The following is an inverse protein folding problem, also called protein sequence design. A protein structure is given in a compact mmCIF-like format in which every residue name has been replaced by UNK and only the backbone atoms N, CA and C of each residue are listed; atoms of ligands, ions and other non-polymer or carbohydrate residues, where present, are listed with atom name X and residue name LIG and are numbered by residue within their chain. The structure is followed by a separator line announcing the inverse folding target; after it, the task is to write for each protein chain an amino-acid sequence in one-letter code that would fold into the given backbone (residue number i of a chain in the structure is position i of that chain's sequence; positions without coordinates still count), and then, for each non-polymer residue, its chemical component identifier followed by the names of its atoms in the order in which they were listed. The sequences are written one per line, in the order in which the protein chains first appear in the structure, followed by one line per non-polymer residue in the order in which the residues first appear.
data_IF_633482251969
#
_entry.id   IF_633482251969
#
_cell.length_a   1.000
_cell.length_b   1.000
_cell.length_c   1.000
_cell.angle_alpha   90.00
_cell.angle_beta   90.00
_cell.angle_gamma   90.00
#
_symmetry.space_group_name_H-M   'P 1'
#
loop_
_entity.id
_entity.type
_entity.pdbx_description
1 polymer ?
#
# COMPACT_ATOMS: atom_id res chain seq x y z
N UNK A 1 -10.14 8.67 9.88
CA UNK A 1 -9.94 7.26 9.87
C UNK A 1 -10.21 6.82 8.97
N UNK A 2 -9.41 6.24 7.49
CA UNK A 2 -9.46 5.93 6.42
C UNK A 2 -9.53 4.16 6.64
N UNK A 3 -11.30 3.18 6.38
CA UNK A 3 -10.81 1.96 6.92
C UNK A 3 -10.89 1.41 5.44
N UNK A 4 -9.90 0.95 4.79
CA UNK A 4 -9.83 -0.15 3.66
C UNK A 4 -10.31 -1.58 4.15
N UNK A 5 -11.52 -1.28 4.34
CA UNK A 5 -12.41 -3.07 4.45
C UNK A 5 -12.15 -3.38 3.65
N UNK A 6 -11.30 -4.76 3.69
CA UNK A 6 -11.56 -5.91 2.15
C UNK A 6 -12.27 -6.41 3.01
N UNK A 7 -13.31 -6.90 2.30
CA UNK A 7 -14.16 -8.33 2.29
C UNK A 7 -13.21 -9.57 1.93
N UNK A 8 -13.08 -9.91 1.85
CA UNK A 8 -12.49 -11.48 2.40
C UNK A 8 -13.44 -12.38 2.56
N UNK A 9 -14.05 -13.26 1.00
CA UNK A 9 -14.78 -13.89 0.44
C UNK A 9 -15.10 -14.93 1.87
N UNK A 10 -16.28 -15.19 2.15
CA UNK A 10 -16.59 -16.39 3.29
C UNK A 10 -15.81 -17.90 2.34
N UNK A 11 -14.81 -18.21 3.21
CA UNK A 11 -14.10 -19.77 3.05
C UNK A 11 -13.18 -19.71 4.12
N UNK A 12 -13.28 -20.82 5.33
CA UNK A 12 -12.69 -20.99 6.18
C UNK A 12 -11.22 -20.17 7.18
N UNK A 13 -11.53 -18.80 6.95
CA UNK A 13 -10.15 -18.21 7.85
C UNK A 13 -10.98 -16.98 8.31
N UNK A 14 -11.20 -16.91 9.91
CA UNK A 14 -11.54 -15.68 10.35
C UNK A 14 -10.44 -14.85 10.20
N UNK A 15 -10.57 -13.29 9.44
CA UNK A 15 -9.56 -13.11 8.79
C UNK A 15 -9.17 -11.41 9.78
N UNK A 16 -8.05 -11.51 10.21
CA UNK A 16 -7.60 -10.37 11.16
C UNK A 16 -7.09 -8.67 10.38
N UNK A 17 -7.74 -8.14 10.61
CA UNK A 17 -7.49 -6.74 10.09
C UNK A 17 -6.75 -6.10 10.40
N UNK A 18 -5.71 -5.84 10.31
CA UNK A 18 -4.47 -5.22 11.02
C UNK A 18 -4.45 -3.57 10.15
N UNK A 19 -5.08 -2.81 11.46
CA UNK A 19 -5.14 -1.31 11.55
C UNK A 19 -3.55 -0.33 11.99
N UNK A 20 -3.20 -0.14 10.80
CA UNK A 20 -1.65 0.33 10.91
C UNK A 20 -2.03 2.07 10.91
N UNK A 21 -1.32 2.67 12.26
CA UNK A 21 -1.40 4.04 12.09
C UNK A 21 -0.70 4.46 11.22
N UNK A 22 0.24 5.02 9.87
CA UNK A 22 1.09 5.02 9.22
C UNK A 22 1.12 6.44 9.21
N UNK A 23 0.63 7.60 9.84
CA UNK A 23 0.45 8.97 9.51
C UNK A 23 2.09 9.72 10.27
N UNK A 24 2.96 9.31 10.96
CA UNK A 24 3.74 9.54 11.38
C UNK A 24 5.05 9.37 10.02
N UNK A 25 4.97 8.04 9.54
CA UNK A 25 6.16 7.74 8.48
C UNK A 25 5.20 8.42 7.44
N UNK A 26 4.15 9.07 7.34
CA UNK A 26 3.85 9.99 5.83
C UNK A 26 4.34 11.06 5.89
N UNK A 27 4.41 11.87 7.18
CA UNK A 27 4.61 13.23 7.64
C UNK A 27 6.11 13.20 7.48
N UNK A 28 6.87 12.18 7.91
CA UNK A 28 8.64 12.02 7.66
C UNK A 28 9.10 11.86 6.30
N UNK A 29 8.12 10.92 5.08
CA UNK A 29 8.39 11.30 4.18
C UNK A 29 8.35 12.45 3.32
N UNK A 30 7.07 13.10 3.44
CA UNK A 30 6.82 13.91 3.02
C UNK A 30 7.68 15.48 3.25
N UNK A 31 8.29 15.49 4.66
CA UNK A 31 8.86 16.69 4.86
C UNK A 31 10.61 16.53 4.73
N UNK A 32 10.73 15.06 4.34
CA UNK A 32 12.24 14.74 4.10
C UNK A 32 12.57 14.48 2.74
N UNK A 33 12.26 13.86 1.51
CA UNK A 33 11.78 13.16 0.49
C UNK A 33 11.29 13.80 -0.38
N UNK A 34 11.88 13.71 -2.00
CA UNK A 34 11.43 14.61 -3.03
C UNK A 34 9.93 14.32 -3.41
N UNK A 35 8.92 15.24 -3.13
CA UNK A 35 7.33 15.23 -3.50
C UNK A 35 7.55 14.27 -4.68
N UNK A 36 8.07 14.43 -5.61
CA UNK A 36 7.53 13.73 -6.93
C UNK A 36 7.48 12.47 -6.69
N UNK A 37 8.48 11.93 -5.51
CA UNK A 37 8.61 10.05 -5.40
C UNK A 37 7.67 9.74 -4.20
N UNK A 38 6.95 11.09 -3.29
CA UNK A 38 6.44 10.28 -2.14
C UNK A 38 5.23 9.13 -2.53
N UNK A 39 4.86 9.12 -3.03
CA UNK A 39 3.65 8.04 -3.66
C UNK A 39 4.89 6.52 -3.86
N UNK A 40 5.53 6.38 -4.38
CA UNK A 40 6.31 5.51 -4.57
C UNK A 40 7.08 5.17 -3.24
N UNK A 41 7.57 5.95 -2.37
CA UNK A 41 8.10 5.73 -1.26
C UNK A 41 7.47 5.18 0.15
N UNK A 42 6.45 6.26 -0.11
CA UNK A 42 5.36 5.54 1.01
C UNK A 42 4.99 4.05 0.53
N UNK A 43 4.67 3.53 -0.71
CA UNK A 43 4.02 2.18 -1.00
C UNK A 43 5.33 1.25 -0.68
N UNK A 44 6.76 1.27 -0.52
CA UNK A 44 7.18 0.59 -0.43
C UNK A 44 7.29 0.70 1.43
N UNK A 45 7.57 1.52 1.98
CA UNK A 45 7.26 0.95 3.53
C UNK A 45 5.51 0.58 3.60
N UNK A 46 4.89 0.84 3.35
CA UNK A 46 3.39 0.02 2.98
C UNK A 46 3.77 -1.86 3.39
N UNK A 47 4.69 -1.93 1.85
CA UNK A 47 5.12 -3.50 1.85
C UNK A 47 5.82 -4.03 2.61
N UNK A 48 7.05 -3.21 3.26
CA UNK A 48 7.44 -3.67 4.44
C UNK A 48 6.48 -3.90 5.46
N UNK A 49 6.02 -3.44 5.77
CA UNK A 49 4.69 -3.63 7.03
C UNK A 49 3.66 -4.19 6.48
N UNK A 50 3.68 -4.79 5.23
CA UNK A 50 2.44 -5.66 4.87
C UNK A 50 3.67 -7.14 5.28
N UNK A 51 4.54 -7.15 4.57
CA UNK A 51 5.67 -8.32 4.35
C UNK A 51 6.13 -9.00 5.87
N UNK A 52 5.99 -7.86 7.00
CA UNK A 52 6.38 -8.01 8.50
C UNK A 52 4.61 -9.23 9.18
N UNK A 53 3.81 -8.08 9.08
CA UNK A 53 2.65 -9.10 9.36
C UNK A 53 1.72 -10.16 8.86
N UNK A 54 2.75 -10.37 7.35
CA UNK A 54 2.86 -11.79 6.40
C UNK A 54 3.56 -12.79 7.07
N UNK A 55 4.46 -12.19 7.59
CA UNK A 55 6.04 -13.68 8.21
C UNK A 55 5.31 -13.80 9.49
N UNK A 56 4.69 -12.65 10.15
CA UNK A 56 4.07 -13.01 11.36
C UNK A 56 3.12 -13.98 11.45
N UNK A 57 2.22 -13.90 10.64
CA UNK A 57 0.81 -14.97 10.35
C UNK A 57 1.58 -15.91 9.71
N UNK A 58 2.69 -16.29 9.25
CA UNK A 58 3.02 -17.80 8.87
C UNK A 58 2.48 -17.62 6.82
N UNK A 59 2.12 -16.22 6.45
CA UNK A 59 1.81 -16.45 5.52
C UNK A 59 2.90 -16.42 4.24
N UNK A 60 2.54 -17.03 2.98
CA UNK A 60 3.29 -17.10 1.98
C UNK A 60 3.25 -16.28 1.07
N UNK A 61 3.00 -14.92 0.72
CA UNK A 61 2.32 -13.99 -0.12
C UNK A 61 1.66 -13.16 -0.05
N UNK A 62 1.73 -11.92 -0.16
CA UNK A 62 0.92 -10.92 -0.37
C UNK A 62 0.36 -10.49 -1.61
N UNK A 63 -0.85 -10.11 -1.39
CA UNK A 63 -1.91 -9.77 -2.35
C UNK A 63 -1.87 -8.57 -2.67
N UNK A 64 -2.05 -7.87 -3.72
CA UNK A 64 -2.29 -6.20 -3.95
C UNK A 64 -3.97 -6.08 -4.96
N UNK A 65 -4.30 -4.86 -5.14
CA UNK A 65 -5.45 -4.84 -6.03
C UNK A 65 -4.79 -3.59 -7.30
N UNK A 66 -3.02 -3.69 -7.12
CA UNK A 66 -3.00 -2.81 -8.38
C UNK A 66 -3.12 -3.61 -9.64
N UNK A 67 -3.61 -2.22 -10.38
CA UNK A 67 -3.70 -2.38 -11.96
C UNK A 67 -2.79 -1.24 -12.80
N UNK A 68 -2.13 -1.99 -13.46
CA UNK A 68 -0.93 -1.18 -14.87
C UNK A 68 -1.74 0.10 -15.40
N UNK A 69 -1.28 0.84 -15.23
CA UNK A 69 -1.75 2.66 -15.74
C UNK A 69 -2.79 3.10 -15.52
N UNK A 70 -3.20 2.79 -13.96
CA UNK A 70 -4.33 3.22 -13.39
C UNK A 70 -4.29 4.55 -12.49
N UNK A 71 -2.87 4.53 -12.37
CA UNK A 71 -2.29 5.78 -11.60
C UNK A 71 -0.85 6.20 -11.62
N UNK A 72 -0.09 7.27 -12.00
CA UNK A 72 1.59 7.40 -11.69
C UNK A 72 2.12 6.23 -11.34
N UNK A 73 1.95 5.80 -9.78
CA UNK A 73 2.27 5.15 -8.68
C UNK A 73 2.90 3.52 -9.53
N UNK A 74 1.44 3.38 -10.42
CA UNK A 74 1.28 1.42 -10.87
C UNK A 74 2.06 1.53 -12.50
N UNK A 75 3.02 2.55 -12.59
CA UNK A 75 3.69 2.28 -14.07
C UNK A 75 4.19 0.72 -13.93
N UNK A 76 4.96 0.33 -14.43
CA UNK A 76 5.70 -1.34 -14.85
C UNK A 76 7.26 -0.57 -13.69
N UNK A 77 7.30 0.55 -14.29
CA UNK A 77 9.01 0.49 -13.87
C UNK A 77 8.88 1.04 -12.01
N UNK A 78 7.54 1.72 -11.58
CA UNK A 78 6.81 1.81 -10.23
C UNK A 78 6.84 0.56 -9.50
N UNK A 79 5.96 -0.16 -10.01
CA UNK A 79 5.44 -1.46 -9.23
C UNK A 79 6.75 -2.43 -9.11
N UNK A 80 7.64 -2.18 -9.72
CA UNK A 80 8.69 -2.84 -10.13
C UNK A 80 9.92 -2.50 -8.73
N UNK A 81 9.96 -0.97 -8.78
CA UNK A 81 10.32 -0.21 -7.69
C UNK A 81 10.07 -0.53 -6.18
N UNK A 82 8.75 -0.49 -6.03
CA UNK A 82 7.78 -1.33 -4.92
C UNK A 82 7.90 -2.27 -4.58
N UNK A 83 8.30 -3.78 -5.68
CA UNK A 83 8.21 -4.77 -5.52
C UNK A 83 9.24 -5.11 -4.54
N UNK A 84 10.73 -4.32 -5.21
CA UNK A 84 11.78 -4.37 -4.53
C UNK A 84 11.88 -4.69 -3.38
N UNK A 85 11.30 -4.44 -2.70
CA UNK A 85 11.46 -4.40 -0.56
C UNK A 85 10.34 -5.29 -0.29
N UNK A 86 9.85 -6.23 -0.86
CA UNK A 86 9.34 -7.22 -0.36
C UNK A 86 10.55 -8.78 -1.26
N UNK A 87 10.53 -9.78 -0.09
CA UNK A 87 11.29 -10.90 -0.17
C UNK A 87 10.08 -11.88 -0.75
N UNK A 88 9.17 -12.06 -0.51
CA UNK A 88 8.07 -12.49 -0.69
C UNK A 88 7.20 -12.56 -2.21
N UNK A 89 6.23 -13.50 -2.29
CA UNK A 89 6.16 -13.20 -3.92
C UNK A 89 4.85 -12.08 -3.62
N UNK A 90 4.40 -11.18 -4.72
CA UNK A 90 3.32 -10.56 -4.47
C UNK A 90 2.49 -10.62 -5.61
N UNK A 91 1.23 -11.22 -5.35
CA UNK A 91 -0.01 -11.41 -6.53
C UNK A 91 -0.63 -10.41 -6.67
N UNK A 92 -1.13 -10.01 -7.99
CA UNK A 92 -1.98 -8.79 -8.14
C UNK A 92 -2.72 -9.45 -9.29
N UNK A 93 -3.74 -9.81 -8.53
CA UNK A 93 -5.25 -10.29 -9.55
C UNK A 93 -5.89 -9.23 -10.80
N UNK A 94 -5.95 -7.94 -10.37
CA UNK A 94 -6.73 -7.01 -11.38
C UNK A 94 -5.46 -6.37 -12.17
N UNK A 95 -4.23 -6.93 -12.26
CA UNK A 95 -3.02 -6.05 -12.92
C UNK A 95 -3.01 -5.85 -14.40
N UNK A 96 -3.62 -6.60 -15.25
CA UNK A 96 -4.26 -6.52 -15.90
C UNK A 96 -5.56 -6.23 -16.75
N UNK A 97 -6.25 -5.64 -16.03
CA UNK A 97 -7.71 -5.00 -15.99
C UNK A 97 -7.78 -4.00 -16.00
N UNK A 98 -8.69 -3.00 -17.17
CA UNK A 98 -9.11 -1.77 -16.70
C UNK A 98 -10.02 -1.58 -15.75
N UNK A 99 -10.42 -0.27 -15.43
CA UNK A 99 -11.19 -0.25 -14.45
C UNK A 99 -12.97 -0.44 -14.43
N UNK A 100 -13.28 -0.76 -15.69
CA UNK A 100 -14.61 -1.13 -15.88
C UNK A 100 -14.60 -2.49 -15.33
N UNK A 101 -13.61 -3.31 -15.64
CA UNK A 101 -13.24 -4.71 -15.54
C UNK A 101 -13.71 -4.85 -14.13
N UNK A 102 -12.47 -4.35 -13.22
CA UNK A 102 -12.75 -4.17 -11.57
C UNK A 102 -13.67 -3.82 -11.45
N UNK A 103 -14.49 -2.59 -11.57
CA UNK A 103 -16.22 -2.43 -11.31
C UNK A 103 -17.05 -3.25 -11.76
N UNK A 104 -16.89 -3.87 -12.76
CA UNK A 104 -18.04 -5.12 -12.99
C UNK A 104 -17.31 -6.09 -11.88
N UNK A 105 -16.29 -6.73 -11.70
CA UNK A 105 -16.00 -7.77 -10.49
C UNK A 105 -16.97 -7.42 -8.85
N UNK A 106 -16.12 -6.28 -9.13
CA UNK A 106 -16.86 -5.50 -7.60
C UNK A 106 -18.37 -5.30 -7.73
N UNK A 107 -18.97 -4.97 -8.61
CA UNK A 107 -20.73 -5.53 -8.48
C UNK A 107 -20.97 -6.81 -8.20
N UNK A 108 -20.13 -7.63 -9.17
CA UNK A 108 -20.70 -8.98 -8.84
C UNK A 108 -20.69 -9.67 -7.91
N UNK A 109 -19.27 -9.49 -6.90
CA UNK A 109 -19.43 -10.14 -5.58
C UNK A 109 -20.27 -8.93 -4.59
N UNK A 110 -20.45 -7.49 -4.94
CA UNK A 110 -21.59 -7.13 -3.68
C UNK A 110 -20.42 -6.44 -2.91
N UNK A 111 -19.46 -5.77 -3.57
CA UNK A 111 -18.77 -4.99 -2.36
C UNK A 111 -18.62 -3.45 -3.13
N UNK A 112 -18.68 -3.24 -4.52
CA UNK A 112 -19.24 -2.14 -5.18
C UNK A 112 -19.66 -1.05 -4.35
N UNK A 113 -20.40 -1.04 -3.97
CA UNK A 113 -21.12 0.21 -2.74
C UNK A 113 -20.78 0.55 -1.53
N UNK A 114 -19.73 -0.30 -1.34
CA UNK A 114 -19.56 0.12 0.09
C UNK A 114 -18.06 0.56 0.09
N UNK A 115 -17.24 0.28 -1.56
CA UNK A 115 -16.22 0.61 -2.54
C UNK A 115 -16.14 2.39 -2.71
N UNK A 116 -17.50 2.47 -2.97
CA UNK A 116 -17.62 3.82 -3.44
C UNK A 116 -17.79 4.71 -2.29
N UNK A 117 -18.21 4.24 -1.17
CA UNK A 117 -18.60 5.73 -0.16
C UNK A 117 -17.55 6.96 -0.06
N UNK A 118 -18.09 7.55 0.11
CA UNK A 118 -17.07 8.94 0.04
C UNK A 118 -16.40 9.12 1.38
N UNK A 119 -14.97 8.27 1.47
CA UNK A 119 -13.90 8.06 2.50
C UNK A 119 -13.16 9.25 1.85
N UNK A 120 -12.58 9.94 2.61
CA UNK A 120 -10.81 10.35 2.18
C UNK A 120 -9.95 9.43 2.17
N UNK A 121 -9.58 9.03 0.99
CA UNK A 121 -7.94 8.71 0.49
C UNK A 121 -6.92 8.80 0.99
N UNK A 122 -6.31 8.31 2.28
CA UNK A 122 -4.78 8.47 3.16
C UNK A 122 -3.75 9.14 1.78
N UNK A 123 -3.76 8.86 0.78
CA UNK A 123 -2.92 8.95 -0.25
C UNK A 123 -3.54 11.19 -1.11
N UNK A 124 -4.45 11.69 -1.18
CA UNK A 124 -5.40 12.20 -1.41
C UNK A 124 -4.98 14.00 -0.44
N UNK A 125 -4.02 13.98 0.21
CA UNK A 125 -3.42 14.66 1.42
C UNK A 125 -1.96 15.19 0.84
N UNK A 126 -1.42 14.11 0.15
CA UNK A 126 0.06 14.33 -0.42
C UNK A 126 0.28 14.25 -1.87
N UNK A 127 -0.82 14.30 -2.61
CA UNK A 127 -0.30 14.25 -3.96
C UNK A 127 0.47 15.10 -4.96
N UNK A 128 1.64 14.57 -5.22
CA UNK A 128 2.72 15.40 -5.94
C UNK A 128 1.73 16.19 -6.57
N UNK A 129 2.12 17.33 -7.30
CA UNK A 129 1.78 17.91 -8.48
C UNK A 129 2.17 17.13 -9.90
N UNK A 130 3.32 16.93 -10.12
CA UNK A 130 3.62 15.86 -10.76
C UNK A 130 4.50 14.78 -10.39
N UNK A 131 3.38 13.62 -10.12
CA UNK A 131 4.34 12.06 -9.79
C UNK A 131 5.39 11.86 -10.36
N UNK A 132 6.04 11.42 -10.18
CA UNK A 132 7.09 10.34 -10.92
C UNK A 132 6.43 8.87 -11.77
N UNK A 133 6.14 9.17 -13.09
CA UNK A 133 5.83 7.96 -13.69
C UNK A 133 6.66 7.02 -14.51
N UNK A 134 8.22 7.60 -14.11
CA UNK A 134 9.24 6.14 -14.44
C UNK A 134 10.17 6.26 -13.69
N UNK A 135 9.91 5.93 -12.42
CA UNK A 135 10.72 6.01 -11.11
C UNK A 135 12.45 4.95 -11.63
N UNK A 136 13.09 5.60 -10.68
CA UNK A 136 14.61 4.84 -10.85
C UNK A 136 14.74 4.57 -9.68
N UNK A 137 15.15 3.37 -9.12
CA UNK A 137 15.59 2.53 -8.04
C UNK A 137 16.27 3.42 -7.21
N UNK A 138 17.92 3.70 -8.42
CA UNK A 138 19.16 4.09 -7.30
C UNK A 138 18.41 5.63 -6.38
N UNK A 139 17.71 6.49 -7.63
CA UNK A 139 17.54 7.76 -7.23
C UNK A 139 16.73 7.68 -5.85
N UNK A 140 15.58 6.46 -5.82
CA UNK A 140 14.19 6.43 -5.07
C UNK A 140 15.54 5.76 -3.39
N UNK A 141 16.42 4.93 -3.55
CA UNK A 141 16.54 4.62 -2.57
C UNK A 141 18.02 5.40 -1.88
N UNK A 142 18.30 6.49 -2.26
CA UNK A 142 19.26 7.45 -2.13
C UNK A 142 17.85 8.91 -1.65
N UNK A 143 17.16 9.02 -2.05
CA UNK A 143 16.04 9.89 -1.54
C UNK A 143 15.52 8.67 -0.22
N UNK A 144 15.39 7.87 -0.27
CA UNK A 144 15.44 6.92 1.22
C UNK A 144 16.23 7.18 2.31
N UNK A 145 17.77 6.95 2.35
CA UNK A 145 18.14 8.06 3.01
C UNK A 145 18.19 8.85 3.88
N UNK A 146 17.35 10.24 3.29
CA UNK A 146 16.94 11.16 4.08
C UNK A 146 16.17 10.55 5.29
N UNK A 147 15.92 9.50 5.23
CA UNK A 147 15.25 8.84 6.36
C UNK A 147 15.59 7.89 7.48
N UNK A 148 17.03 7.63 7.35
CA UNK A 148 17.78 6.83 8.04
C UNK A 148 17.70 7.23 9.40
N UNK A 149 17.77 8.17 9.83
CA UNK A 149 17.64 9.21 11.09
C UNK A 149 16.31 8.75 12.32
N UNK A 150 15.39 8.37 11.17
CA UNK A 150 14.05 8.30 11.97
C UNK A 150 12.99 6.92 11.49
N UNK A 151 13.23 6.31 10.60
CA UNK A 151 12.35 5.45 9.63
C UNK A 151 12.01 4.32 10.54
N UNK A 152 13.57 3.55 11.29
CA UNK A 152 13.10 2.76 11.91
C UNK A 152 12.58 2.47 13.39
N UNK A 153 12.70 4.04 13.96
CA UNK A 153 11.63 3.76 15.25
C UNK A 153 10.21 4.39 14.62
N UNK A 154 10.08 4.65 13.51
CA UNK A 154 8.60 5.08 12.65
C UNK A 154 7.82 4.07 12.63
N UNK A 155 8.60 2.82 11.93
CA UNK A 155 8.48 1.71 11.66
C UNK A 155 7.95 0.49 12.63
N UNK A 156 8.76 0.98 13.15
CA UNK A 156 8.52 -0.35 15.11
C UNK A 156 7.49 0.42 15.52
N UNK A 157 7.42 1.52 15.88
CA UNK A 157 6.32 2.27 16.29
C UNK A 157 4.57 2.17 16.04
N UNK A 158 5.03 1.85 14.52
CA UNK A 158 3.68 1.63 13.56
C UNK A 158 3.13 -0.08 13.79
N UNK A 159 4.07 -0.52 13.63
CA UNK A 159 4.08 -2.00 13.94
C UNK A 159 3.47 -2.36 15.59
N UNK A 160 4.19 -1.97 16.20
CA UNK A 160 3.67 -2.27 17.89
C UNK A 160 2.40 -1.62 18.38
N UNK A 161 1.93 -0.57 17.82
CA UNK A 161 1.12 0.52 17.46
C UNK A 161 -0.76 0.09 16.98
N UNK A 162 -0.18 -1.40 16.08
CA UNK A 162 -1.03 -1.91 14.96
C UNK A 162 -2.47 -2.27 16.04
N UNK A 163 -3.83 -2.20 15.34
CA UNK A 163 -4.85 -2.09 16.38
C UNK A 163 -5.04 -3.19 15.06
N UNK A 164 -5.59 -4.67 16.18
CA UNK A 164 -6.20 -6.58 14.95
C UNK A 164 -7.64 -6.21 16.01
N UNK A 165 -8.32 -6.41 14.69
CA UNK A 165 -9.38 -6.79 14.71
C UNK A 165 -9.78 -7.77 13.91
N UNK A 166 -10.34 -8.67 14.92
CA UNK A 166 -11.04 -10.42 14.12
C UNK A 166 -12.31 -10.17 13.92
N UNK A 167 -12.05 -10.47 12.63
CA UNK A 167 -13.49 -10.13 11.69
C UNK A 167 -14.42 -11.78 11.61
N UNK A 168 -15.46 -11.60 12.55
CA UNK A 168 -16.04 -13.01 12.44
C UNK A 168 -17.24 -12.68 11.15
#
# INVERSE_FOLDING_TARGET
PSYLLSYSFYFFLCPNLHVVNFTDIQLAIYEKCPHEELTIIMRRYMMKIAEHFANEGGSLALITGESIGQVASQTIHNLAITNEVCNMPVFRPCIGMDKQEIVDIAEKIGTFETSIQPFEDCCTIFVAKHPVTKGNLKRIKKSEEHLDDVIDDLMKKAIDSTEIIHVK
#
